data_IF_890461671694
#
_entry.id   IF_890461671694
#
_cell.length_a   1.000
_cell.length_b   1.000
_cell.length_c   1.000
_cell.angle_alpha   90.00
_cell.angle_beta   90.00
_cell.angle_gamma   90.00
#
_symmetry.space_group_name_H-M   'P 1'
#
loop_
_entity.id
_entity.type
_entity.pdbx_description
1 polymer ?
#
# COMPACT_ATOMS: atom_id res chain seq x y z
N UNK A 1 -8.66 -10.84 13.15
CA UNK A 1 -7.64 -9.92 12.38
C UNK A 1 -6.47 -10.18 12.25
N UNK A 2 -5.85 -10.12 11.39
CA UNK A 2 -4.16 -10.23 11.48
C UNK A 2 -3.57 -8.88 12.01
N UNK A 3 -4.64 -7.72 11.70
CA UNK A 3 -3.88 -6.44 12.23
C UNK A 3 -4.69 -5.99 13.39
N UNK A 4 -3.84 -5.34 14.54
CA UNK A 4 -4.18 -5.06 15.93
C UNK A 4 -4.72 -3.90 16.00
N UNK A 5 -5.74 -3.69 16.80
CA UNK A 5 -6.56 -2.56 16.40
C UNK A 5 -5.86 -1.02 17.19
N UNK A 6 -4.39 -1.20 17.79
CA UNK A 6 -3.21 -0.57 18.42
C UNK A 6 -2.46 -0.60 17.87
N UNK A 7 -2.33 -0.79 16.24
CA UNK A 7 -1.28 -1.40 15.75
C UNK A 7 -1.08 -0.21 14.66
N UNK A 8 0.03 0.06 13.91
CA UNK A 8 0.91 1.09 12.94
C UNK A 8 -0.22 1.06 11.98
N UNK A 9 -0.91 0.40 11.11
CA UNK A 9 -1.99 0.76 10.51
C UNK A 9 -3.37 1.50 10.86
N UNK A 10 -3.77 0.80 12.10
CA UNK A 10 -5.04 1.42 12.59
C UNK A 10 -5.17 2.85 13.13
N UNK A 11 -3.49 2.95 13.76
CA UNK A 11 -3.26 4.11 14.70
C UNK A 11 -3.32 5.40 13.74
N UNK A 12 -2.75 5.23 12.26
CA UNK A 12 -2.62 5.83 11.12
C UNK A 12 -3.65 6.44 10.83
N UNK A 13 -5.19 5.09 10.44
CA UNK A 13 -6.02 5.18 9.54
C UNK A 13 -6.98 6.09 10.65
N UNK A 14 -6.99 6.38 11.95
CA UNK A 14 -7.38 6.85 13.01
C UNK A 14 -7.22 8.26 12.70
N UNK A 15 -6.56 9.06 12.25
CA UNK A 15 -5.95 10.44 12.08
C UNK A 15 -6.36 11.13 10.72
N UNK A 16 -6.64 10.15 9.79
CA UNK A 16 -7.13 10.11 8.61
C UNK A 16 -8.25 10.97 7.82
N UNK A 17 -9.05 11.78 7.42
CA UNK A 17 -10.05 12.33 7.41
C UNK A 17 -11.08 11.31 6.50
N UNK A 18 -12.28 11.08 6.91
CA UNK A 18 -13.32 10.04 6.38
C UNK A 18 -13.01 9.54 4.93
N UNK A 19 -13.31 10.58 3.94
CA UNK A 19 -12.94 9.70 2.44
C UNK A 19 -11.68 9.37 2.26
N UNK A 20 -10.53 10.10 3.01
CA UNK A 20 -8.92 9.47 2.61
C UNK A 20 -9.13 8.24 3.13
N UNK A 21 -9.28 7.75 4.26
CA UNK A 21 -9.28 6.82 5.24
C UNK A 21 -10.12 5.89 4.79
N UNK A 22 -11.14 6.00 3.65
CA UNK A 22 -12.32 5.03 3.08
C UNK A 22 -11.34 4.54 2.18
N UNK A 23 -10.60 5.29 1.29
CA UNK A 23 -9.65 4.93 -0.22
C UNK A 23 -8.55 3.92 0.60
N UNK A 24 -7.87 4.65 1.47
CA UNK A 24 -6.55 3.40 1.89
C UNK A 24 -6.96 2.25 3.02
N UNK A 25 -8.48 2.21 3.40
CA UNK A 25 -9.07 1.37 4.04
C UNK A 25 -8.87 0.05 2.86
N UNK A 26 -9.78 0.76 2.04
CA UNK A 26 -10.09 -0.47 0.57
C UNK A 26 -8.60 -1.06 0.29
N UNK A 27 -7.51 -0.56 0.28
CA UNK A 27 -6.18 -0.90 -0.12
C UNK A 27 -5.93 -2.02 0.95
N UNK A 28 -5.74 -1.65 2.08
CA UNK A 28 -5.67 -2.50 3.07
C UNK A 28 -6.12 -3.67 3.16
N UNK A 29 -7.64 -3.59 2.78
CA UNK A 29 -8.37 -4.94 2.44
C UNK A 29 -8.15 -5.51 1.72
N UNK A 30 -8.10 -5.10 0.64
CA UNK A 30 -7.39 -6.16 -0.42
C UNK A 30 -5.81 -7.27 -0.25
N UNK A 31 -5.19 -5.81 0.34
CA UNK A 31 -4.04 -6.92 0.61
C UNK A 31 -3.91 -7.94 1.84
N UNK A 32 -5.16 -7.64 2.84
CA UNK A 32 -5.61 -9.10 3.91
C UNK A 32 -6.41 -10.12 3.11
N UNK A 33 -6.94 -9.82 1.96
CA UNK A 33 -7.86 -10.74 1.44
C UNK A 33 -6.63 -11.44 0.43
N UNK A 34 -5.88 -10.93 0.18
CA UNK A 34 -4.98 -11.77 -0.95
C UNK A 34 -3.35 -12.15 0.04
N UNK A 35 -2.86 -11.96 0.58
CA UNK A 35 -1.65 -12.03 1.58
C UNK A 35 -2.15 -12.76 2.08
N UNK A 36 -1.41 -14.04 2.59
CA UNK A 36 -1.65 -15.14 3.31
C UNK A 36 -0.85 -14.59 4.53
N UNK A 37 -0.89 -14.66 5.73
CA UNK A 37 -0.46 -14.56 7.03
C UNK A 37 0.03 -13.12 7.01
N UNK A 38 -0.47 -11.78 6.64
CA UNK A 38 -0.02 -10.74 6.40
C UNK A 38 -0.22 -10.41 8.15
N UNK A 39 0.99 -9.91 8.16
CA UNK A 39 1.26 -8.55 9.95
C UNK A 39 1.48 -7.06 9.30
N UNK A 40 2.20 -6.49 10.14
CA UNK A 40 2.30 -5.18 10.26
C UNK A 40 3.29 -4.80 10.73
N UNK A 41 3.62 -3.82 10.67
CA UNK A 41 5.47 -3.12 10.90
C UNK A 41 5.49 -1.53 10.76
N UNK A 42 6.26 -0.79 11.32
CA UNK A 42 6.83 0.34 11.21
C UNK A 42 8.16 0.09 10.28
N UNK A 43 7.91 0.38 8.63
CA UNK A 43 9.05 0.80 8.25
C UNK A 43 9.24 2.11 7.60
N UNK A 44 10.68 2.45 7.47
CA UNK A 44 10.99 3.75 6.94
C UNK A 44 10.10 5.00 7.49
N UNK A 45 9.69 4.65 9.06
CA UNK A 45 8.58 5.45 9.64
C UNK A 45 7.02 5.43 8.96
N UNK A 46 6.79 4.64 8.53
CA UNK A 46 5.69 4.10 7.73
C UNK A 46 4.85 3.19 8.60
N UNK A 47 3.59 3.43 8.45
CA UNK A 47 2.88 2.05 8.86
C UNK A 47 2.70 1.05 7.65
N UNK A 48 2.78 -0.44 7.65
CA UNK A 48 3.23 -0.82 6.91
C UNK A 48 3.12 -2.51 7.08
N UNK A 49 1.85 -3.04 5.72
CA UNK A 49 1.92 -4.06 5.73
C UNK A 49 2.77 -5.24 5.21
N UNK A 50 3.37 -6.58 5.68
CA UNK A 50 4.55 -6.99 5.72
C UNK A 50 3.59 -8.68 4.95
N UNK A 51 4.57 -9.51 4.28
CA UNK A 51 4.22 -11.04 3.84
C UNK A 51 5.63 -11.74 4.22
N UNK A 52 5.59 -12.65 4.95
CA UNK A 52 6.34 -13.26 5.57
C UNK A 52 7.67 -12.55 6.21
N UNK A 53 7.35 -11.41 7.03
CA UNK A 53 7.76 -10.46 7.70
C UNK A 53 8.72 -9.57 6.78
N UNK A 54 8.70 -9.68 5.61
CA UNK A 54 8.73 -8.32 4.54
C UNK A 54 7.95 -7.59 4.31
N UNK A 55 8.35 -5.91 4.36
CA UNK A 55 7.52 -5.14 3.79
C UNK A 55 6.73 -5.33 2.78
N UNK A 56 5.31 -5.71 2.46
CA UNK A 56 4.68 -5.63 0.94
C UNK A 56 4.42 -4.14 0.27
N UNK A 57 3.44 -3.71 1.26
CA UNK A 57 3.18 -2.18 1.29
C UNK A 57 2.20 -1.67 2.29
N UNK A 58 3.15 -0.16 1.85
CA UNK A 58 2.38 1.04 2.78
C UNK A 58 1.49 1.65 1.94
N UNK A 59 0.62 2.21 2.83
CA UNK A 59 -0.40 3.09 2.15
C UNK A 59 -1.04 4.01 2.89
N UNK A 60 -0.04 5.34 2.42
CA UNK A 60 -0.83 6.38 4.01
C UNK A 60 -1.33 7.70 3.26
N UNK A 61 -1.71 8.43 3.95
CA UNK A 61 -2.12 10.05 3.93
C UNK A 61 -0.75 10.49 4.63
N UNK A 62 -0.15 11.57 3.15
CA UNK A 62 0.18 12.57 3.06
C UNK A 62 -0.43 13.97 2.83
N UNK A 63 0.30 15.06 3.20
CA UNK A 63 -0.08 15.92 3.69
C UNK A 63 -0.94 16.66 2.24
N UNK A 64 -0.88 16.42 1.50
CA UNK A 64 -1.47 16.96 0.12
C UNK A 64 -2.05 16.20 -0.46
N UNK A 65 -1.95 14.53 -0.55
CA UNK A 65 -2.07 13.21 -1.23
C UNK A 65 -2.38 12.28 -0.64
N UNK A 66 -2.15 11.06 -1.20
CA UNK A 66 -2.21 9.65 -0.91
C UNK A 66 -0.92 9.39 -1.35
N UNK A 67 -0.39 7.96 -0.61
CA UNK A 67 0.64 7.58 -1.32
C UNK A 67 0.51 6.30 -1.06
N UNK A 68 1.46 5.54 -2.01
CA UNK A 68 1.24 4.23 -1.70
C UNK A 68 2.40 4.00 -2.05
N UNK A 69 2.94 2.84 -1.53
CA UNK A 69 4.84 2.55 -1.37
C UNK A 69 4.86 1.08 -1.70
N UNK A 70 5.05 0.77 -2.31
CA UNK A 70 5.17 -0.57 -2.79
C UNK A 70 6.79 -1.57 -2.08
N UNK A 71 7.54 -0.82 -1.53
CA UNK A 71 8.75 -1.10 -1.05
C UNK A 71 10.08 -1.56 -2.35
N UNK A 72 9.75 -1.09 -3.60
CA UNK A 72 10.33 -1.74 -4.49
C UNK A 72 10.26 -1.02 -5.57
N UNK A 73 11.09 -0.20 -6.11
CA UNK A 73 11.33 0.54 -7.66
C UNK A 73 11.07 -0.19 -8.74
N UNK A 74 11.68 -1.71 -9.23
CA UNK A 74 10.53 -2.14 -9.90
C UNK A 74 9.59 -2.82 -10.11
N UNK A 75 8.77 -2.52 -9.29
CA UNK A 75 7.47 -2.89 -8.92
C UNK A 75 6.71 -1.85 -9.74
N UNK A 76 7.03 -0.61 -8.62
CA UNK A 76 6.52 0.68 -9.61
C UNK A 76 6.79 0.97 -10.99
N UNK A 77 7.92 0.67 -11.51
CA UNK A 77 8.50 0.41 -12.98
C UNK A 77 7.04 -0.67 -13.49
N UNK A 78 7.54 -1.60 -13.39
CA UNK A 78 6.58 -2.54 -14.21
C UNK A 78 4.92 -2.00 -14.21
N UNK A 79 4.16 -1.04 -13.55
CA UNK A 79 3.25 -1.02 -13.77
C UNK A 79 3.05 0.51 -13.72
N UNK A 80 3.85 1.32 -13.95
CA UNK A 80 3.99 2.64 -14.67
C UNK A 80 3.16 3.26 -15.90
N UNK A 81 3.40 1.97 -16.90
CA UNK A 81 2.40 2.42 -17.58
C UNK A 81 0.81 2.18 -17.59
N UNK A 82 -0.12 1.51 -16.54
CA UNK A 82 -0.80 1.75 -16.54
C UNK A 82 -1.51 2.60 -15.21
N UNK A 83 -0.25 3.54 -15.25
CA UNK A 83 -0.76 4.46 -14.28
C UNK A 83 -0.44 5.93 -14.39
N UNK A 84 -0.42 5.71 -16.06
CA UNK A 84 -0.77 7.82 -16.78
C UNK A 84 -1.81 8.18 -16.12
N UNK A 85 -1.02 9.18 -15.93
CA UNK A 85 -1.35 11.04 -15.04
C UNK A 85 -1.17 10.65 -13.64
N UNK A 86 -0.55 9.51 -12.85
CA UNK A 86 -0.43 9.58 -11.54
C UNK A 86 0.73 9.97 -11.04
N UNK A 87 1.33 10.62 -10.14
CA UNK A 87 2.41 11.28 -9.80
C UNK A 87 3.62 10.15 -9.73
N UNK A 88 4.13 9.82 -10.07
CA UNK A 88 4.82 8.51 -10.11
C UNK A 88 6.77 8.81 -9.40
N UNK A 89 7.63 8.30 -8.38
CA UNK A 89 8.76 8.39 -8.04
C UNK A 89 9.16 7.09 -7.59
N UNK A 90 10.49 6.74 -7.54
CA UNK A 90 11.10 5.58 -7.74
C UNK A 90 10.81 4.78 -6.38
N UNK A 91 9.53 3.95 -6.66
CA UNK A 91 9.20 3.08 -4.95
C UNK A 91 8.28 4.00 -4.50
N UNK A 92 7.23 4.82 -5.29
CA UNK A 92 6.17 5.98 -4.73
C UNK A 92 5.24 6.04 -5.82
N UNK A 93 3.99 5.97 -5.44
CA UNK A 93 2.60 6.14 -6.41
C UNK A 93 1.73 7.27 -5.37
N UNK A 94 1.49 8.18 -6.06
CA UNK A 94 0.73 9.23 -5.61
C UNK A 94 -0.54 9.34 -6.22
N UNK A 95 -1.26 9.34 -5.33
CA UNK A 95 -3.32 9.46 -5.79
C UNK A 95 -3.78 9.94 -5.15
N UNK A 96 -5.21 10.03 -5.21
CA UNK A 96 -6.28 11.22 -4.14
C UNK A 96 -7.65 10.13 -4.04
N UNK A 97 -8.17 10.82 -3.05
CA UNK A 97 -9.48 10.24 -3.31
C UNK A 97 -10.40 10.66 -4.23
N UNK A 98 -10.10 11.46 -4.62
CA UNK A 98 -10.72 11.85 -6.05
C UNK A 98 -10.50 11.26 -7.35
N UNK A 99 -8.84 10.57 -7.37
CA UNK A 99 -8.65 9.74 -8.32
C UNK A 99 -7.42 8.47 -7.76
N UNK A 100 -8.45 7.44 -6.91
CA UNK A 100 -7.61 6.02 -6.23
C UNK A 100 -7.38 5.55 -7.68
N UNK A 101 -5.87 4.80 -7.13
CA UNK A 101 -5.40 3.78 -7.85
C UNK A 101 -6.40 2.90 -8.21
N UNK A 102 -6.92 2.27 -9.32
CA UNK A 102 -7.67 1.38 -9.75
C UNK A 102 -7.54 -0.22 -9.48
N UNK A 103 -8.18 -0.67 -8.71
CA UNK A 103 -8.64 -1.91 -8.06
C UNK A 103 -7.26 -2.98 -8.29
N UNK A 104 -7.90 -3.37 -9.70
CA UNK A 104 -6.57 -4.29 -10.52
C UNK A 104 -5.57 -4.20 -10.88
N UNK A 105 -4.78 -2.48 -10.76
CA UNK A 105 -3.57 -2.44 -10.96
C UNK A 105 -3.18 -2.28 -9.12
N UNK A 106 -3.52 -2.12 -7.78
CA UNK A 106 -3.44 -2.62 -6.79
C UNK A 106 -3.02 -3.88 -6.46
N UNK A 107 -4.22 -4.81 -7.15
CA UNK A 107 -3.91 -6.35 -7.18
C UNK A 107 -2.47 -6.75 -7.97
N UNK A 108 -2.12 -5.93 -9.38
CA UNK A 108 -1.06 -6.55 -9.52
C UNK A 108 0.19 -5.97 -8.93
N UNK A 109 0.37 -4.56 -8.41
CA UNK A 109 1.08 -4.72 -7.16
C UNK A 109 1.66 -5.32 -6.37
N UNK A 110 0.36 -6.31 -5.55
CA UNK A 110 0.26 -7.33 -4.72
C UNK A 110 1.02 -8.32 -4.78
N UNK A 111 0.84 -8.71 -6.12
CA UNK A 111 0.90 -10.39 -6.60
C UNK A 111 2.68 -10.12 -6.70
N UNK A 112 3.06 -8.92 -7.91
CA UNK A 112 4.36 -8.45 -8.19
C UNK A 112 5.23 -8.68 -7.03
N UNK A 113 4.81 -7.81 -5.71
CA UNK A 113 5.69 -7.56 -4.45
C UNK A 113 5.76 -8.99 -3.98
N UNK A 114 4.90 -9.67 -3.72
CA UNK A 114 4.75 -10.92 -3.33
C UNK A 114 5.51 -11.99 -3.87
N UNK A 115 5.86 -12.38 -5.25
CA UNK A 115 6.74 -12.73 -6.12
C UNK A 115 7.97 -12.43 -5.94
N UNK A 116 8.63 -11.34 -5.50
CA UNK A 116 9.46 -10.72 -5.72
C UNK A 116 9.83 -11.15 -4.00
N UNK A 117 9.43 -11.25 -3.02
CA UNK A 117 9.95 -11.47 -1.86
C UNK A 117 10.21 -12.94 -2.03
N UNK A 118 9.30 -13.91 -2.37
CA UNK A 118 8.91 -15.26 -2.76
C UNK A 118 10.81 -15.65 -3.51
N UNK A 119 10.78 -15.06 -4.38
CA UNK A 119 12.29 -15.05 -5.40
C UNK A 119 13.68 -14.57 -4.11
N UNK A 120 13.35 -13.89 -3.43
CA UNK A 120 14.66 -13.03 -2.65
C UNK A 120 14.49 -13.53 -1.62
#
# INVERSE_FOLDING_TARGET
MPLSPDGPIATHLAGVPERERAVLTAIVDRVLETVPDVGEKVSYGLPTLTYRGKAILSAVAAKKHLALYPHSGSVVAAVADDLAGFSLSTGTIRFSADRPIPPEIIDRIIALRMQAIDEG
#
